data_IF_827864949700
#
_entry.id   IF_827864949700
#
_cell.length_a   1.000
_cell.length_b   1.000
_cell.length_c   1.000
_cell.angle_alpha   90.00
_cell.angle_beta   90.00
_cell.angle_gamma   90.00
#
_symmetry.space_group_name_H-M   'P 1'
#
loop_
_entity.id
_entity.type
_entity.pdbx_description
1 polymer ?
#
# COMPACT_ATOMS: atom_id res chain seq x y z
N UNK A 1 -1.07 -27.24 -28.86
CA UNK A 1 -1.99 -28.82 -28.78
C UNK A 1 -2.36 -28.76 -27.31
N UNK A 2 -3.55 -29.35 -26.91
CA UNK A 2 -4.20 -29.17 -25.35
C UNK A 2 -3.39 -29.74 -24.37
N UNK A 3 -3.94 -29.79 -23.16
CA UNK A 3 -3.55 -30.78 -21.89
C UNK A 3 -4.22 -31.91 -22.36
N UNK A 4 -3.48 -33.13 -22.89
CA UNK A 4 -3.28 -34.48 -22.83
C UNK A 4 -3.77 -35.40 -21.85
N UNK A 5 -5.40 -36.00 -22.16
CA UNK A 5 -5.73 -36.94 -20.80
C UNK A 5 -6.32 -36.00 -19.58
N UNK A 6 -6.39 -34.62 -20.02
CA UNK A 6 -7.01 -33.33 -19.05
C UNK A 6 -7.97 -34.07 -17.88
N UNK A 7 -9.29 -34.64 -18.73
CA UNK A 7 -10.31 -35.31 -17.92
C UNK A 7 -9.87 -36.37 -16.73
N UNK A 8 -8.27 -36.72 -16.68
CA UNK A 8 -8.13 -37.69 -15.71
C UNK A 8 -7.25 -37.30 -14.99
N UNK A 9 -6.76 -35.82 -14.78
CA UNK A 9 -6.28 -35.01 -13.84
C UNK A 9 -6.30 -35.44 -12.15
N UNK A 10 -5.67 -35.51 -11.50
CA UNK A 10 -6.22 -34.75 -10.23
C UNK A 10 -5.39 -33.28 -9.78
N UNK A 11 -5.69 -32.69 -8.68
CA UNK A 11 -5.61 -31.27 -8.17
C UNK A 11 -4.88 -31.84 -6.81
N UNK A 12 -4.00 -31.17 -6.32
CA UNK A 12 -3.16 -31.33 -5.39
C UNK A 12 -4.04 -30.05 -4.22
N UNK A 13 -3.77 -30.25 -2.76
CA UNK A 13 -4.37 -29.16 -1.99
C UNK A 13 -3.92 -27.99 -1.97
N UNK A 14 -2.90 -27.67 -2.34
CA UNK A 14 -2.15 -26.55 -2.84
C UNK A 14 -2.85 -25.75 -4.07
N UNK A 15 -3.37 -26.66 -4.98
CA UNK A 15 -4.15 -26.50 -6.01
C UNK A 15 -5.11 -25.82 -5.61
N UNK A 16 -6.18 -26.49 -5.12
CA UNK A 16 -7.34 -26.39 -3.91
C UNK A 16 -7.82 -24.90 -3.60
N UNK A 17 -6.56 -24.53 -2.55
CA UNK A 17 -6.05 -23.80 -1.56
C UNK A 17 -6.21 -22.29 -2.69
N UNK A 18 -5.17 -22.01 -3.80
CA UNK A 18 -5.14 -21.07 -5.06
C UNK A 18 -6.27 -21.20 -5.42
N UNK A 19 -7.08 -21.96 -5.63
CA UNK A 19 -8.23 -21.81 -6.71
C UNK A 19 -9.36 -20.63 -5.72
N UNK A 20 -9.68 -21.35 -4.41
CA UNK A 20 -10.01 -20.52 -3.58
C UNK A 20 -9.57 -19.14 -3.23
N UNK A 21 -8.54 -18.90 -2.71
CA UNK A 21 -7.60 -17.56 -2.38
C UNK A 21 -7.70 -17.08 -3.80
N UNK A 22 -7.63 -17.24 -4.71
CA UNK A 22 -7.72 -16.01 -6.20
C UNK A 22 -8.92 -16.56 -6.98
N UNK A 23 -9.08 -17.20 -7.19
CA UNK A 23 -10.64 -17.22 -7.82
C UNK A 23 -11.96 -17.53 -7.36
N UNK A 24 -12.10 -17.48 -5.81
CA UNK A 24 -12.97 -17.79 -5.22
C UNK A 24 -14.00 -19.28 -5.27
N UNK A 25 -12.96 -20.13 -5.53
CA UNK A 25 -13.60 -21.50 -6.61
C UNK A 25 -13.45 -22.39 -5.41
N UNK A 26 -15.17 -22.63 -4.20
CA UNK A 26 -14.79 -23.82 -3.66
C UNK A 26 -14.64 -25.01 -3.87
N UNK A 27 -14.11 -26.21 -3.21
CA UNK A 27 -13.96 -27.50 -3.60
C UNK A 27 -14.98 -28.14 -4.36
N UNK A 28 -16.10 -28.02 -3.62
CA UNK A 28 -17.03 -28.59 -4.66
C UNK A 28 -17.36 -27.75 -6.17
N UNK A 29 -17.11 -26.56 -5.89
CA UNK A 29 -16.83 -25.86 -7.50
C UNK A 29 -15.74 -26.63 -8.61
N UNK A 30 -14.52 -26.66 -7.65
CA UNK A 30 -13.63 -27.44 -8.55
C UNK A 30 -13.74 -28.18 -9.69
N UNK A 31 -13.96 -29.36 -9.82
CA UNK A 31 -14.42 -30.04 -10.61
C UNK A 31 -15.05 -29.31 -12.43
N UNK A 32 -15.60 -29.15 -11.67
CA UNK A 32 -16.58 -28.09 -12.33
C UNK A 32 -15.69 -26.89 -13.45
N UNK A 33 -15.26 -26.52 -12.29
CA UNK A 33 -14.99 -25.09 -13.08
C UNK A 33 -13.12 -25.42 -13.63
N UNK A 34 -12.53 -26.56 -13.65
CA UNK A 34 -11.52 -27.20 -13.97
C UNK A 34 -12.18 -27.57 -15.58
N UNK A 35 -13.12 -28.67 -15.50
CA UNK A 35 -13.51 -29.21 -16.69
C UNK A 35 -13.92 -27.86 -18.14
N UNK A 36 -14.42 -26.79 -17.77
CA UNK A 36 -14.68 -25.94 -18.32
C UNK A 36 -13.54 -25.55 -18.96
N UNK A 37 -12.68 -25.09 -18.36
CA UNK A 37 -11.22 -24.61 -18.96
C UNK A 37 -10.26 -25.92 -19.76
N UNK A 38 -10.26 -26.87 -19.42
CA UNK A 38 -9.45 -28.12 -20.28
C UNK A 38 -9.57 -28.01 -21.40
N UNK A 39 -10.74 -27.83 -22.54
CA UNK A 39 -10.63 -27.30 -23.54
C UNK A 39 -10.09 -26.23 -24.55
N UNK A 40 -10.14 -25.27 -23.41
CA UNK A 40 -9.48 -23.89 -23.76
C UNK A 40 -8.19 -23.91 -23.55
N UNK A 41 -7.00 -25.17 -23.01
CA UNK A 41 -5.77 -24.59 -22.21
C UNK A 41 -4.43 -24.88 -23.65
N UNK A 42 -4.02 -23.91 -23.59
CA UNK A 42 -2.88 -24.21 -24.67
C UNK A 42 -1.47 -24.08 -24.03
N UNK A 43 -0.49 -24.53 -24.00
CA UNK A 43 1.00 -24.31 -23.61
C UNK A 43 1.60 -23.28 -23.28
N UNK A 44 1.96 -22.50 -22.45
CA UNK A 44 2.11 -21.66 -21.55
C UNK A 44 3.48 -21.41 -21.54
N UNK A 45 4.09 -21.24 -22.71
CA UNK A 45 5.88 -20.90 -22.49
C UNK A 45 6.11 -19.75 -22.07
N UNK A 46 6.58 -19.46 -20.83
CA UNK A 46 7.78 -18.54 -20.68
C UNK A 46 9.22 -19.15 -20.66
N UNK A 47 9.91 -18.72 -21.13
CA UNK A 47 11.81 -19.00 -20.99
C UNK A 47 12.40 -19.35 -19.41
N UNK A 48 11.52 -20.02 -18.86
CA UNK A 48 12.41 -20.39 -17.80
C UNK A 48 13.05 -22.30 -17.17
N UNK A 49 13.45 -22.09 -17.04
CA UNK A 49 14.01 -24.02 -17.13
C UNK A 49 12.59 -24.48 -15.93
N UNK A 50 11.95 -25.14 -17.03
CA UNK A 50 10.83 -25.74 -16.37
C UNK A 50 11.54 -26.95 -16.31
N UNK A 51 11.03 -28.13 -14.97
CA UNK A 51 11.44 -29.32 -14.94
C UNK A 51 10.51 -29.87 -15.88
N UNK A 52 11.54 -30.98 -16.43
CA UNK A 52 10.93 -31.82 -17.56
C UNK A 52 9.13 -32.52 -17.40
N UNK A 53 8.91 -32.78 -16.26
CA UNK A 53 8.40 -33.17 -15.57
C UNK A 53 6.87 -32.24 -15.86
N UNK A 54 6.90 -30.92 -15.38
CA UNK A 54 6.15 -29.51 -14.85
C UNK A 54 5.61 -29.04 -15.95
N UNK A 55 4.24 -28.23 -16.69
CA UNK A 55 4.11 -27.84 -17.48
C UNK A 55 3.17 -27.04 -17.18
N UNK A 56 3.43 -25.77 -18.26
CA UNK A 56 2.38 -25.02 -17.70
C UNK A 56 1.59 -24.83 -18.55
N UNK A 57 0.18 -24.67 -18.76
CA UNK A 57 -0.71 -24.40 -19.99
C UNK A 57 -1.38 -23.22 -19.12
N UNK A 58 -2.14 -22.00 -19.75
CA UNK A 58 -3.03 -21.07 -19.69
C UNK A 58 -4.78 -21.70 -20.74
N UNK A 59 -5.41 -20.91 -19.96
CA UNK A 59 -6.71 -21.17 -20.67
C UNK A 59 -7.36 -19.32 -21.11
N UNK A 60 -8.02 -19.50 -21.75
CA UNK A 60 -8.84 -18.63 -22.58
C UNK A 60 -8.74 -17.60 -21.67
N UNK A 61 -9.63 -17.44 -20.48
CA UNK A 61 -9.84 -16.84 -19.52
C UNK A 61 -8.92 -16.51 -18.82
N UNK A 62 -7.77 -16.61 -19.39
CA UNK A 62 -6.56 -15.90 -18.65
C UNK A 62 -5.82 -16.61 -17.58
N UNK A 63 -6.15 -17.98 -17.23
CA UNK A 63 -5.79 -18.78 -15.76
C UNK A 63 -4.65 -19.86 -16.38
N UNK A 64 -3.71 -19.57 -15.76
CA UNK A 64 -2.31 -20.45 -15.64
C UNK A 64 -2.53 -21.97 -15.27
N UNK A 65 -2.56 -22.97 -15.25
CA UNK A 65 -2.53 -24.29 -14.65
C UNK A 65 -1.24 -24.66 -14.76
N UNK A 66 -0.08 -24.99 -13.53
CA UNK A 66 1.12 -25.50 -13.50
C UNK A 66 0.89 -26.93 -13.25
N UNK A 67 1.67 -28.00 -14.43
CA UNK A 67 0.48 -29.44 -14.43
C UNK A 67 1.72 -30.59 -14.32
N UNK A 68 1.93 -31.42 -13.42
CA UNK A 68 2.77 -32.27 -13.86
C UNK A 68 1.97 -33.10 -14.62
N UNK A 69 2.52 -34.00 -16.24
CA UNK A 69 2.32 -34.56 -16.97
C UNK A 69 2.58 -36.06 -16.89
N UNK A 70 3.30 -36.57 -15.74
CA UNK A 70 3.69 -38.07 -15.61
C UNK A 70 2.70 -38.29 -14.34
N UNK A 71 2.54 -37.23 -13.46
CA UNK A 71 1.82 -37.92 -12.12
C UNK A 71 -0.11 -37.40 -12.87
N UNK A 72 -0.24 -36.82 -13.10
CA UNK A 72 -1.28 -36.33 -13.97
C UNK A 72 -1.92 -35.15 -13.24
N UNK A 73 -1.44 -34.24 -12.46
CA UNK A 73 -1.77 -33.37 -11.40
C UNK A 73 -1.67 -31.82 -11.39
N UNK A 74 -3.08 -31.21 -11.51
CA UNK A 74 -2.63 -29.88 -11.28
C UNK A 74 -1.99 -29.28 -9.88
N UNK A 75 -1.23 -28.93 -9.75
CA UNK A 75 -0.06 -28.27 -8.88
C UNK A 75 -0.28 -27.13 -8.10
N UNK A 76 -0.50 -25.78 -8.73
CA UNK A 76 -1.18 -24.49 -8.78
C UNK A 76 -1.99 -24.35 -9.75
N UNK A 77 -2.67 -22.58 -9.16
CA UNK A 77 -3.01 -22.15 -10.08
C UNK A 77 -3.27 -20.53 -10.13
N UNK A 78 -2.90 -19.66 -11.65
CA UNK A 78 -2.29 -18.13 -11.13
C UNK A 78 -3.02 -17.93 -12.43
N UNK A 79 -3.43 -15.79 -12.13
CA UNK A 79 -4.04 -15.44 -13.48
C UNK A 79 -2.20 -14.91 -14.32
N UNK A 80 -2.43 -14.99 -15.92
CA UNK A 80 -1.70 -15.12 -16.76
C UNK A 80 -1.36 -13.38 -16.94
N UNK A 81 -0.22 -12.72 -16.04
CA UNK A 81 -0.38 -11.27 -16.25
C UNK A 81 -0.05 -11.13 -17.59
N UNK A 82 0.24 -11.75 -18.50
CA UNK A 82 0.82 -11.19 -20.08
C UNK A 82 -0.20 -11.72 -21.10
N UNK A 83 -1.49 -12.06 -20.66
CA UNK A 83 -2.39 -12.34 -21.67
C UNK A 83 -3.80 -11.17 -21.62
N UNK A 84 -3.83 -10.13 -22.24
CA UNK A 84 -4.91 -9.18 -21.87
C UNK A 84 -4.92 -8.73 -23.07
N UNK A 85 -6.26 -8.93 -23.60
CA UNK A 85 -6.97 -8.19 -25.07
C UNK A 85 -6.91 -6.95 -24.64
N UNK A 86 -6.33 -5.79 -25.87
CA UNK A 86 -6.67 -4.26 -25.30
C UNK A 86 -8.25 -4.06 -24.98
N UNK A 87 -7.86 -3.01 -23.98
CA UNK A 87 -9.22 -2.52 -23.24
C UNK A 87 -9.48 -2.84 -22.42
N UNK A 88 -8.53 -1.99 -21.12
CA UNK A 88 -8.91 -1.95 -19.69
C UNK A 88 -9.42 -3.00 -18.52
N UNK A 89 -8.20 -3.80 -18.51
CA UNK A 89 -8.50 -4.19 -17.00
C UNK A 89 -7.47 -3.47 -16.32
N UNK A 90 -7.75 -2.99 -14.93
CA UNK A 90 -7.04 -2.58 -14.10
C UNK A 90 -6.63 -4.02 -13.21
N UNK A 91 -6.01 -4.59 -13.32
CA UNK A 91 -5.58 -5.74 -12.96
C UNK A 91 -5.84 -5.57 -11.37
N UNK A 92 -6.20 -7.12 -10.45
CA UNK A 92 -6.27 -6.53 -8.96
C UNK A 92 -4.92 -6.13 -8.41
N UNK A 93 -4.15 -6.38 -9.28
CA UNK A 93 -2.62 -5.72 -8.24
C UNK A 93 -2.61 -3.94 -8.92
N UNK A 94 -3.03 -3.98 -10.12
CA UNK A 94 -3.30 -2.68 -10.13
C UNK A 94 -4.39 -1.45 -9.28
N UNK A 95 -5.59 -2.22 -9.12
CA UNK A 95 -6.26 -1.94 -8.23
C UNK A 95 -6.16 -1.66 -6.56
N UNK A 96 -5.78 -3.25 -6.25
CA UNK A 96 -4.70 -2.99 -4.85
C UNK A 96 -3.91 -1.76 -4.77
N UNK A 97 -2.95 -1.69 -5.71
CA UNK A 97 -2.15 -0.46 -5.75
C UNK A 97 -2.59 1.04 -5.51
N UNK A 98 -3.64 1.08 -6.92
CA UNK A 98 -4.66 2.59 -6.38
C UNK A 98 -5.12 2.63 -5.08
N UNK A 99 -5.35 1.74 -4.54
CA UNK A 99 -6.34 1.81 -3.36
C UNK A 99 -5.30 1.97 -2.05
N UNK A 100 -4.39 1.03 -2.23
CA UNK A 100 -3.05 1.54 -1.42
C UNK A 100 -2.40 2.73 -1.43
N UNK A 101 -2.37 3.06 -2.47
CA UNK A 101 -1.55 4.56 -2.86
C UNK A 101 -2.65 5.84 -2.22
N UNK A 102 -4.06 5.76 -2.82
CA UNK A 102 -4.78 6.33 -1.62
C UNK A 102 -4.89 6.31 -0.39
N UNK A 103 -4.90 4.98 0.32
CA UNK A 103 -4.68 5.07 1.57
C UNK A 103 -3.59 5.78 1.93
N UNK A 104 -2.22 5.45 1.76
CA UNK A 104 -0.95 6.32 1.97
C UNK A 104 -0.86 7.84 1.82
N UNK A 105 -1.80 8.32 0.71
CA UNK A 105 -2.08 9.38 0.38
C UNK A 105 -2.79 9.74 1.92
N UNK A 106 -4.26 9.34 1.99
CA UNK A 106 -4.98 10.04 3.10
C UNK A 106 -4.38 9.90 4.54
N UNK A 107 -3.63 8.56 4.87
CA UNK A 107 -2.57 8.85 5.82
C UNK A 107 -1.47 9.86 5.68
N UNK A 108 -0.73 10.22 4.80
CA UNK A 108 0.27 11.16 5.03
C UNK A 108 -0.72 12.67 5.38
N UNK A 109 -2.01 12.58 4.68
CA UNK A 109 -2.77 13.76 4.75
C UNK A 109 -2.99 14.28 6.45
N UNK A 110 -3.40 13.23 6.95
CA UNK A 110 -3.89 13.59 8.31
C UNK A 110 -2.57 13.63 9.01
N UNK A 111 -1.33 13.04 9.05
CA UNK A 111 -0.54 12.95 10.29
C UNK A 111 0.05 14.34 9.72
N UNK A 112 0.11 15.31 8.42
CA UNK A 112 0.49 16.02 8.10
C UNK A 112 0.16 17.09 9.10
N UNK A 113 -1.59 17.64 9.38
CA UNK A 113 -2.09 18.48 9.88
C UNK A 113 -2.08 18.20 11.77
N UNK A 114 -1.76 17.02 11.73
CA UNK A 114 -1.49 16.24 13.47
C UNK A 114 0.20 17.31 13.86
N UNK A 115 0.95 16.91 13.16
CA UNK A 115 2.28 17.37 13.29
C UNK A 115 2.40 18.74 13.50
N UNK A 116 1.39 19.59 12.46
CA UNK A 116 1.49 20.70 12.86
C UNK A 116 0.36 21.02 14.31
N UNK A 117 -0.52 20.62 14.43
CA UNK A 117 -1.65 21.06 15.81
C UNK A 117 -0.36 20.17 16.83
N UNK A 118 0.16 19.35 16.77
CA UNK A 118 0.82 18.99 17.82
C UNK A 118 2.05 20.20 18.51
N UNK A 119 2.94 20.91 17.19
CA UNK A 119 4.05 21.86 17.29
C UNK A 119 3.30 22.96 18.04
N UNK A 120 2.20 23.20 17.64
CA UNK A 120 1.47 24.55 18.07
C UNK A 120 1.03 24.35 19.86
N UNK A 121 0.43 23.22 19.58
CA UNK A 121 0.29 22.63 21.05
C UNK A 121 1.22 22.66 21.95
N UNK A 122 2.76 22.62 21.83
CA UNK A 122 3.90 22.42 21.92
C UNK A 122 4.88 23.53 22.74
N UNK A 123 4.01 24.83 22.01
CA UNK A 123 4.49 26.25 21.86
C UNK A 123 3.39 27.20 22.74
N UNK A 124 2.27 26.46 22.69
CA UNK A 124 1.25 27.68 23.43
C UNK A 124 1.67 27.92 24.72
N UNK A 125 1.75 27.37 25.93
CA UNK A 125 2.60 28.31 27.24
C UNK A 125 3.78 28.79 26.73
N UNK A 126 4.65 29.06 25.63
CA UNK A 126 5.61 29.55 25.31
C UNK A 126 5.03 31.25 24.72
N UNK A 127 3.61 31.02 23.69
CA UNK A 127 3.25 32.04 23.47
C UNK A 127 2.21 33.07 24.69
N UNK A 128 1.91 32.40 25.60
CA UNK A 128 1.13 33.27 26.84
C UNK A 128 2.34 33.76 27.20
N UNK A 129 3.59 32.89 27.50
CA UNK A 129 4.38 33.57 28.39
C UNK A 129 5.49 34.54 27.72
N UNK A 130 5.49 34.72 26.48
CA UNK A 130 5.81 36.01 25.81
C UNK A 130 4.86 37.01 25.73
N UNK A 131 3.61 36.43 25.73
CA UNK A 131 2.78 37.78 25.83
C UNK A 131 2.71 38.65 26.76
N UNK A 132 2.65 37.62 28.03
CA UNK A 132 2.88 38.33 29.64
C UNK A 132 4.19 39.00 29.90
N UNK A 133 5.29 38.81 29.59
CA UNK A 133 6.24 39.49 29.70
C UNK A 133 6.35 40.73 28.78
N UNK A 134 5.98 40.31 27.37
CA UNK A 134 6.19 41.49 26.59
C UNK A 134 4.83 42.78 27.38
N UNK A 135 4.11 42.78 27.93
CA UNK A 135 2.97 43.21 28.46
C UNK A 135 3.39 43.97 30.02
N UNK A 136 4.46 43.28 30.79
CA UNK A 136 5.03 43.72 31.69
C UNK A 136 6.00 44.61 31.56
N UNK A 137 6.45 44.21 30.28
CA UNK A 137 7.64 45.47 30.01
C UNK A 137 7.04 46.43 29.60
N UNK A 138 6.16 46.35 28.74
CA UNK A 138 5.67 47.88 28.23
C UNK A 138 4.52 48.29 29.53
N UNK A 139 4.34 48.06 30.22
CA UNK A 139 3.22 48.76 31.00
C UNK A 139 4.59 48.95 32.95
N UNK A 140 5.67 48.40 32.49
CA UNK A 140 6.52 48.58 33.83
C UNK A 140 7.84 49.85 33.79
N UNK A 141 8.25 50.12 34.77
CA UNK A 141 9.24 51.02 34.85
C UNK A 141 10.16 50.28 34.73
N UNK A 142 11.59 50.90 33.82
CA UNK A 142 13.39 50.33 33.54
C UNK A 142 13.86 50.06 34.63
N UNK A 143 13.61 49.23 34.94
CA UNK A 143 14.63 48.95 36.47
C UNK A 143 15.13 47.08 36.03
N UNK A 144 16.28 47.00 36.78
CA UNK A 144 16.75 45.76 36.83
C UNK A 144 15.77 44.61 36.88
N UNK A 145 14.55 44.15 37.34
CA UNK A 145 13.81 42.80 37.02
C UNK A 145 13.09 43.29 36.04
N UNK A 146 13.01 44.36 35.22
CA UNK A 146 12.47 44.81 33.81
C UNK A 146 13.51 43.70 32.67
N UNK A 147 14.90 44.30 33.34
CA UNK A 147 16.21 43.55 32.50
C UNK A 147 15.92 42.03 32.43
N UNK A 148 15.58 41.30 33.33
CA UNK A 148 15.29 39.70 33.38
C UNK A 148 14.27 39.10 32.71
N UNK A 149 13.52 40.30 32.96
CA UNK A 149 11.97 39.90 31.50
C UNK A 149 12.31 40.24 30.12
N UNK A 150 13.33 41.10 29.80
CA UNK A 150 13.84 41.26 28.62
C UNK A 150 14.61 40.04 27.97
N UNK A 151 15.88 39.40 28.81
CA UNK A 151 16.28 38.08 28.85
C UNK A 151 14.88 37.07 28.71
N UNK A 152 14.25 36.63 29.50
CA UNK A 152 13.05 36.02 29.40
C UNK A 152 12.18 35.74 28.14
N UNK A 153 11.80 37.08 27.81
CA UNK A 153 11.18 36.96 26.06
C UNK A 153 11.55 37.06 25.34
N UNK A 154 13.22 37.23 24.82
CA UNK A 154 13.86 36.46 23.83
C UNK A 154 14.02 35.36 24.17
N UNK A 155 14.04 34.15 25.29
CA UNK A 155 14.31 32.93 25.16
C UNK A 155 12.99 32.20 25.10
N UNK A 156 11.66 33.05 25.13
CA UNK A 156 10.53 32.69 24.13
C UNK A 156 10.52 32.61 23.18
N UNK A 157 10.95 33.73 22.50
CA UNK A 157 10.78 34.12 21.36
C UNK A 157 11.86 33.09 20.30
N UNK A 158 13.21 32.47 21.13
CA UNK A 158 13.71 31.44 20.11
C UNK A 158 13.23 29.98 20.17
N UNK A 159 12.21 29.95 21.32
CA UNK A 159 11.88 28.49 21.26
C UNK A 159 10.33 28.68 20.20
N UNK A 160 9.84 29.95 20.24
CA UNK A 160 8.50 29.92 19.03
C UNK A 160 9.07 29.94 17.42
N UNK A 161 9.94 30.62 17.54
CA UNK A 161 10.91 30.85 16.50
C UNK A 161 11.05 29.43 15.71
N UNK A 162 11.72 28.90 16.66
CA UNK A 162 11.95 27.20 16.23
C UNK A 162 10.84 26.54 15.78
N UNK A 163 9.92 26.43 16.89
CA UNK A 163 8.59 25.63 15.98
C UNK A 163 7.89 26.59 15.10
N UNK A 164 7.87 27.66 14.94
CA UNK A 164 7.58 27.98 13.54
C UNK A 164 8.35 27.76 11.93
N UNK A 165 9.87 27.75 12.40
CA UNK A 165 10.86 27.51 11.18
C UNK A 165 10.47 26.00 10.60
N UNK A 166 10.33 25.43 11.81
CA UNK A 166 9.75 23.61 11.45
C UNK A 166 8.02 23.78 11.03
N UNK A 167 7.59 24.67 11.23
CA UNK A 167 6.18 24.96 10.17
C UNK A 167 6.38 24.79 9.03
N UNK A 168 7.34 26.01 8.75
CA UNK A 168 7.50 27.03 7.91
C UNK A 168 8.34 25.78 6.57
N UNK A 169 9.27 24.79 7.15
CA UNK A 169 10.19 23.81 6.37
C UNK A 169 8.95 23.04 5.30
N UNK A 170 8.07 22.33 6.19
CA UNK A 170 7.00 21.73 6.13
C UNK A 170 5.32 22.42 5.45
N UNK A 171 5.36 23.63 5.14
CA UNK A 171 4.73 24.53 4.31
C UNK A 171 3.85 23.74 3.16
N UNK A 172 5.04 23.30 2.30
CA UNK A 172 4.55 22.58 0.90
C UNK A 172 3.62 21.12 1.42
N UNK A 173 3.66 20.82 2.45
CA UNK A 173 3.16 19.40 3.03
C UNK A 173 1.74 19.91 2.92
N UNK A 174 1.29 20.77 3.73
CA UNK A 174 -0.38 21.82 3.46
C UNK A 174 -0.70 21.76 2.19
N UNK A 175 -0.47 22.30 1.36
CA UNK A 175 -0.83 23.05 -0.07
C UNK A 175 -1.51 21.38 -1.12
N UNK A 176 -1.48 20.41 -0.34
CA UNK A 176 -1.57 19.25 -1.29
C UNK A 176 -3.55 19.04 -0.83
#
# INVERSE_FOLDING_TARGET
MGLSFGPNYTWTDHFAQRALERFEVNNEQLPKWVGRQLGSLVEYNKNEEQRPEEKKYVSQIGVVFVCNTIEQKFLTCYEANDLVPEGKNITIHENNLALFSEEVAHIAKKYRHKDAKEMLMSIEEHLDNFHQFSHKILSGRLTERNYELIAKLIDEFHVIRSAMKIIETKQGDFKA
#
